data_IF_395554989574
#
_entry.id   IF_395554989574
#
_cell.length_a   1.000
_cell.length_b   1.000
_cell.length_c   1.000
_cell.angle_alpha   90.00
_cell.angle_beta   90.00
_cell.angle_gamma   90.00
#
_symmetry.space_group_name_H-M   'P 1'
#
loop_
_entity.id
_entity.type
_entity.pdbx_description
1 polymer ?
#
# COMPACT_ATOMS: atom_id res chain seq x y z
N UNK A 1 -4.31 52.98 -28.83
CA UNK A 1 -2.55 52.93 -29.69
C UNK A 1 -1.78 52.82 -29.15
N UNK A 2 -1.53 54.53 -28.56
CA UNK A 2 -0.22 54.41 -27.71
C UNK A 2 -0.35 53.89 -26.09
N UNK A 3 -1.31 54.33 -25.49
CA UNK A 3 -2.18 54.40 -23.78
C UNK A 3 -2.26 52.56 -23.81
N UNK A 4 -2.71 51.66 -24.51
CA UNK A 4 -2.70 50.41 -24.51
C UNK A 4 -1.18 49.60 -24.39
N UNK A 5 -0.72 50.19 -25.67
CA UNK A 5 0.82 49.05 -25.08
C UNK A 5 1.53 49.76 -24.48
N UNK A 6 1.01 50.58 -23.30
CA UNK A 6 1.84 50.81 -22.13
C UNK A 6 1.02 49.80 -20.98
N UNK A 7 -0.37 49.67 -20.97
CA UNK A 7 -1.50 49.05 -20.65
C UNK A 7 -1.15 46.80 -20.48
N UNK A 8 -0.84 46.74 -21.50
CA UNK A 8 -0.15 45.82 -21.95
C UNK A 8 1.34 44.94 -21.17
N UNK A 9 2.28 45.98 -21.41
CA UNK A 9 3.46 46.18 -20.84
C UNK A 9 3.25 46.14 -18.46
N UNK A 10 2.24 46.61 -18.29
CA UNK A 10 1.85 46.79 -16.88
C UNK A 10 1.27 45.96 -16.54
N UNK A 11 0.37 44.80 -17.60
CA UNK A 11 -0.76 44.07 -16.68
C UNK A 11 -0.22 42.27 -17.26
N UNK A 12 0.78 42.38 -18.26
CA UNK A 12 1.87 41.29 -18.67
C UNK A 12 2.75 40.52 -18.14
N UNK A 13 3.61 41.23 -17.06
CA UNK A 13 4.91 41.00 -16.49
C UNK A 13 4.20 40.23 -14.74
N UNK A 14 4.35 38.74 -15.01
CA UNK A 14 3.24 38.08 -13.55
C UNK A 14 4.25 37.93 -12.80
N UNK A 15 5.87 38.30 -12.57
CA UNK A 15 6.99 37.93 -11.75
C UNK A 15 7.81 38.98 -11.60
N UNK A 16 8.49 38.99 -10.48
CA UNK A 16 9.69 40.51 -10.51
C UNK A 16 10.78 39.49 -11.19
N UNK A 17 11.45 40.16 -12.09
CA UNK A 17 12.67 39.84 -12.91
C UNK A 17 13.74 38.95 -11.91
N UNK A 18 14.28 39.28 -10.78
CA UNK A 18 14.80 38.28 -9.91
C UNK A 18 14.08 37.38 -9.42
N UNK A 19 12.28 36.63 -9.25
CA UNK A 19 11.74 35.96 -9.29
C UNK A 19 11.51 34.86 -10.56
N UNK A 20 11.70 35.55 -11.83
CA UNK A 20 11.94 34.61 -13.11
C UNK A 20 13.05 34.47 -13.16
N UNK A 21 14.48 34.61 -12.94
CA UNK A 21 15.81 34.04 -12.60
C UNK A 21 15.87 32.55 -11.56
N UNK A 22 15.17 33.26 -10.44
CA UNK A 22 15.09 31.97 -9.30
C UNK A 22 13.78 30.34 -10.28
N UNK A 23 12.83 31.06 -10.86
CA UNK A 23 11.88 29.94 -11.67
C UNK A 23 12.73 29.45 -12.67
N UNK A 24 13.31 29.87 -13.33
CA UNK A 24 14.30 29.44 -14.44
C UNK A 24 15.64 28.45 -14.01
N UNK A 25 15.90 28.74 -12.65
CA UNK A 25 16.99 27.87 -12.35
C UNK A 25 16.78 26.87 -11.45
N UNK A 26 15.18 27.43 -10.88
CA UNK A 26 14.53 25.76 -10.37
C UNK A 26 14.12 24.90 -11.72
N UNK A 27 13.56 25.19 -12.47
CA UNK A 27 13.42 24.98 -13.95
C UNK A 27 14.52 23.88 -14.68
N UNK A 28 15.49 24.29 -14.69
CA UNK A 28 17.38 23.68 -15.02
C UNK A 28 17.03 22.84 -13.93
N UNK A 29 16.89 22.86 -12.36
CA UNK A 29 17.50 21.96 -11.41
C UNK A 29 16.39 20.71 -11.69
N UNK A 30 15.34 20.65 -12.15
CA UNK A 30 14.07 19.79 -12.30
C UNK A 30 14.47 18.86 -13.68
N UNK A 31 14.56 20.02 -14.73
CA UNK A 31 15.06 18.98 -15.99
C UNK A 31 16.19 17.97 -15.70
N UNK A 32 17.17 18.49 -15.06
CA UNK A 32 18.51 17.56 -14.64
C UNK A 32 18.14 16.34 -13.66
N UNK A 33 17.08 16.60 -12.76
CA UNK A 33 16.10 15.88 -12.06
C UNK A 33 15.98 14.65 -13.03
N UNK A 34 14.78 15.14 -13.90
CA UNK A 34 14.35 14.01 -14.77
C UNK A 34 14.66 13.19 -15.46
N UNK A 35 15.97 14.12 -16.33
CA UNK A 35 17.01 13.36 -17.13
C UNK A 35 17.26 12.12 -16.55
N UNK A 36 18.22 12.30 -14.84
CA UNK A 36 18.23 11.34 -14.59
C UNK A 36 17.18 10.12 -14.06
N UNK A 37 16.45 10.69 -13.87
CA UNK A 37 15.14 9.33 -13.71
C UNK A 37 14.67 8.81 -14.96
N UNK A 38 14.88 9.37 -15.85
CA UNK A 38 14.73 8.73 -17.23
C UNK A 38 15.73 7.98 -17.66
N UNK A 39 16.93 8.35 -17.45
CA UNK A 39 18.25 7.58 -17.25
C UNK A 39 18.18 6.03 -16.77
N UNK A 40 17.77 6.13 -15.37
CA UNK A 40 17.50 5.09 -14.47
C UNK A 40 16.49 4.78 -15.10
N UNK A 41 15.18 4.74 -15.72
CA UNK A 41 14.31 4.11 -16.16
C UNK A 41 14.73 3.32 -17.10
N UNK A 42 15.30 3.75 -18.17
CA UNK A 42 16.40 3.15 -19.78
C UNK A 42 17.17 2.44 -18.67
N UNK A 43 17.94 1.66 -17.40
CA UNK A 43 19.05 1.36 -17.45
C UNK A 43 17.59 -0.04 -16.47
N UNK A 44 16.67 0.06 -16.16
CA UNK A 44 16.23 -0.79 -15.02
C UNK A 44 14.97 -1.33 -16.74
N UNK A 45 14.85 -0.84 -17.09
CA UNK A 45 13.98 -1.91 -18.37
C UNK A 45 15.12 -2.56 -18.97
N UNK A 46 16.58 -2.01 -19.49
CA UNK A 46 17.21 -3.00 -20.16
C UNK A 46 17.62 -4.23 -19.20
N UNK A 47 17.90 -3.94 -18.15
CA UNK A 47 18.54 -4.92 -16.99
C UNK A 47 17.22 -5.58 -16.97
N UNK A 48 15.61 -5.30 -16.35
CA UNK A 48 14.81 -6.22 -16.79
C UNK A 48 14.33 -7.52 -18.22
N UNK A 49 14.90 -7.03 -19.12
CA UNK A 49 14.92 -7.15 -20.67
C UNK A 49 16.05 -8.51 -20.76
N UNK A 50 17.48 -8.37 -20.45
CA UNK A 50 18.19 -8.77 -20.31
C UNK A 50 18.71 -10.17 -19.29
N UNK A 51 17.87 -9.96 -18.14
CA UNK A 51 17.81 -11.01 -16.93
C UNK A 51 16.58 -11.75 -16.61
N UNK A 52 15.26 -10.87 -17.10
CA UNK A 52 14.15 -11.24 -16.72
C UNK A 52 13.63 -11.48 -15.16
N UNK A 53 13.45 -12.63 -15.01
CA UNK A 53 12.80 -13.11 -13.97
C UNK A 53 14.13 -12.78 -12.44
N UNK A 54 15.66 -12.80 -12.94
CA UNK A 54 16.42 -12.65 -12.10
C UNK A 54 17.00 -11.46 -12.11
N UNK A 55 16.42 -10.18 -12.43
CA UNK A 55 16.77 -8.97 -12.57
C UNK A 55 16.65 -8.87 -11.00
N UNK A 56 17.67 -7.78 -10.21
CA UNK A 56 17.63 -7.26 -9.35
C UNK A 56 16.37 -6.35 -9.28
N UNK A 57 15.75 -5.93 -9.67
CA UNK A 57 14.53 -4.87 -9.70
C UNK A 57 12.83 -6.03 -9.92
N UNK A 58 13.13 -7.50 -10.25
CA UNK A 58 11.92 -7.99 -10.28
C UNK A 58 11.46 -8.59 -8.61
N UNK A 59 12.40 -9.10 -7.86
CA UNK A 59 12.79 -9.93 -6.49
C UNK A 59 11.74 -9.39 -5.57
N UNK A 60 11.19 -8.33 -5.81
CA UNK A 60 10.06 -7.96 -5.14
C UNK A 60 8.42 -7.69 -5.08
N UNK A 61 7.91 -8.08 -6.75
CA UNK A 61 7.39 -8.20 -7.69
C UNK A 61 5.86 -9.09 -6.78
N UNK A 62 6.33 -10.37 -6.80
CA UNK A 62 5.95 -11.31 -6.17
C UNK A 62 5.78 -11.58 -4.50
N UNK A 63 5.80 -10.56 -3.83
CA UNK A 63 5.51 -10.25 -2.69
C UNK A 63 4.42 -10.04 -2.26
N UNK A 64 3.71 -11.08 -1.39
CA UNK A 64 2.09 -10.72 -0.65
C UNK A 64 2.14 -9.98 0.83
N UNK A 65 1.10 -9.25 0.84
CA UNK A 65 1.44 -8.85 2.47
C UNK A 65 -0.28 -9.17 2.77
N UNK A 66 0.10 -10.28 3.35
CA UNK A 66 -1.22 -10.76 4.19
C UNK A 66 -1.47 -10.71 5.52
N UNK A 67 -2.52 -10.76 6.17
CA UNK A 67 -2.75 -10.61 7.74
C UNK A 67 -3.76 -12.13 7.39
N UNK A 68 -3.64 -13.15 6.65
CA UNK A 68 -4.21 -14.47 6.88
C UNK A 68 -3.38 -15.38 6.51
N UNK A 69 -3.14 -16.38 7.04
CA UNK A 69 -1.76 -17.58 6.58
C UNK A 69 -2.66 -18.77 6.10
N UNK A 70 -2.64 -19.29 5.03
CA UNK A 70 -2.95 -20.24 4.23
C UNK A 70 -1.43 -21.08 3.87
N UNK A 71 -1.65 -22.68 4.19
CA UNK A 71 -0.86 -23.87 3.86
C UNK A 71 -1.55 -24.77 2.92
N UNK A 72 -0.88 -24.97 1.83
CA UNK A 72 -0.97 -26.66 1.13
C UNK A 72 -1.12 -27.71 1.87
N UNK A 73 -1.77 -28.64 1.96
CA UNK A 73 -1.68 -30.10 2.48
C UNK A 73 -1.08 -30.94 1.76
N UNK A 74 -0.18 -31.75 2.87
CA UNK A 74 0.25 -32.68 2.15
C UNK A 74 1.95 -32.44 1.24
N UNK A 75 2.06 -30.85 1.54
CA UNK A 75 3.38 -30.82 0.94
C UNK A 75 4.61 -29.47 1.84
N UNK A 76 5.44 -29.84 1.65
CA UNK A 76 6.64 -29.42 2.86
C UNK A 76 6.93 -27.96 2.64
N UNK A 77 6.49 -26.81 3.56
CA UNK A 77 6.60 -25.60 3.70
C UNK A 77 7.63 -24.71 4.57
N UNK A 78 8.82 -24.47 3.77
CA UNK A 78 9.95 -23.71 4.81
C UNK A 78 9.61 -22.35 4.90
N UNK A 79 8.79 -22.02 6.46
CA UNK A 79 8.90 -20.64 7.27
C UNK A 79 9.97 -20.05 7.64
N UNK A 80 10.27 -18.67 6.87
CA UNK A 80 12.06 -18.25 6.81
C UNK A 80 10.81 -17.50 7.80
N UNK A 81 11.48 -17.46 9.78
CA UNK A 81 10.55 -16.20 10.25
C UNK A 81 12.29 -15.27 11.04
N UNK A 82 11.37 -14.25 10.96
CA UNK A 82 12.46 -12.95 11.81
C UNK A 82 11.84 -12.02 12.53
N UNK A 83 12.02 -11.56 13.47
CA UNK A 83 11.61 -10.65 14.55
C UNK A 83 12.02 -9.09 14.20
N UNK A 84 11.45 -8.20 14.24
CA UNK A 84 11.93 -6.79 13.88
C UNK A 84 12.40 -6.04 15.29
N UNK A 85 11.99 -6.40 16.23
CA UNK A 85 11.29 -5.75 17.35
C UNK A 85 12.22 -6.71 18.48
N UNK A 86 11.17 -7.69 19.57
CA UNK A 86 11.31 -8.54 20.46
C UNK A 86 11.33 -9.71 20.17
N UNK A 87 11.52 -10.55 21.15
CA UNK A 87 11.21 -12.23 20.53
C UNK A 87 9.96 -12.65 20.75
N UNK A 88 9.79 -13.00 19.71
CA UNK A 88 8.32 -13.79 19.57
C UNK A 88 8.39 -15.27 19.48
N UNK A 89 7.70 -16.30 19.84
CA UNK A 89 7.60 -17.17 18.98
C UNK A 89 5.88 -17.50 18.74
N UNK A 90 6.30 -18.24 17.00
CA UNK A 90 5.43 -18.48 16.04
C UNK A 90 5.32 -19.84 16.54
N UNK A 91 3.76 -20.41 17.07
CA UNK A 91 3.22 -21.17 18.02
C UNK A 91 2.27 -21.96 17.02
N UNK A 92 2.08 -23.27 16.80
CA UNK A 92 0.68 -23.24 16.19
C UNK A 92 0.01 -24.58 16.71
N UNK A 93 -0.67 -25.11 17.87
CA UNK A 93 -0.83 -25.70 18.75
C UNK A 93 -1.55 -26.85 18.44
N UNK A 94 -1.82 -27.08 17.04
CA UNK A 94 -2.76 -28.38 16.58
C UNK A 94 -1.23 -29.13 15.78
N UNK A 95 -0.93 -28.15 15.13
CA UNK A 95 0.34 -28.83 14.31
C UNK A 95 1.70 -29.51 15.07
N UNK A 96 1.35 -28.73 16.63
CA UNK A 96 2.75 -29.47 17.67
C UNK A 96 3.85 -28.67 17.03
N UNK A 97 3.63 -27.34 16.41
CA UNK A 97 5.15 -27.03 15.62
C UNK A 97 5.20 -25.55 16.46
N UNK A 98 6.56 -25.25 16.64
CA UNK A 98 7.28 -23.81 17.63
C UNK A 98 8.58 -23.74 16.71
N UNK A 99 8.72 -22.41 16.42
CA UNK A 99 9.62 -21.70 16.32
C UNK A 99 10.23 -20.22 16.85
N UNK A 100 10.68 -19.93 17.37
CA UNK A 100 11.39 -18.65 17.92
C UNK A 100 11.65 -17.47 16.74
N UNK A 101 11.09 -16.25 17.15
CA UNK A 101 11.35 -15.43 16.42
C UNK A 101 12.47 -14.30 16.78
N UNK A 102 13.49 -14.18 16.66
CA UNK A 102 14.79 -13.56 17.33
C UNK A 102 15.22 -12.61 16.24
N UNK A 103 14.83 -11.32 16.96
CA UNK A 103 15.73 -9.73 16.22
C UNK A 103 17.38 -10.04 15.63
N UNK A 104 17.24 -10.11 14.73
CA UNK A 104 18.85 -9.58 13.46
C UNK A 104 18.96 -11.36 13.14
N UNK A 105 17.99 -12.25 13.41
CA UNK A 105 18.19 -13.37 12.67
C UNK A 105 17.06 -13.88 12.01
N UNK A 106 17.63 -14.89 11.20
CA UNK A 106 16.35 -15.67 10.53
C UNK A 106 16.15 -17.00 10.88
N UNK A 107 15.02 -17.40 11.91
CA UNK A 107 14.95 -18.60 12.03
C UNK A 107 13.80 -20.01 10.93
N UNK A 108 14.22 -20.58 10.60
CA UNK A 108 13.70 -21.57 10.08
C UNK A 108 12.64 -22.59 9.85
N UNK A 109 11.16 -23.28 10.11
CA UNK A 109 10.83 -24.22 10.58
C UNK A 109 10.12 -24.83 9.68
N UNK A 110 10.50 -26.28 8.76
CA UNK A 110 10.19 -26.52 7.92
C UNK A 110 9.26 -27.86 8.66
N UNK A 111 7.77 -27.50 8.00
CA UNK A 111 6.57 -28.50 8.25
C UNK A 111 5.71 -28.78 7.39
N UNK A 112 4.96 -30.06 7.57
CA UNK A 112 4.44 -31.30 6.54
C UNK A 112 3.22 -31.02 6.96
N UNK A 113 1.74 -29.91 6.74
CA UNK A 113 0.34 -30.31 7.15
C UNK A 113 -0.43 -31.49 6.48
N UNK A 114 -0.80 -32.44 8.12
CA UNK A 114 -1.53 -33.78 7.45
C UNK A 114 -2.38 -33.73 7.21
N UNK A 115 -3.54 -32.67 7.53
CA UNK A 115 -4.82 -32.88 7.73
C UNK A 115 -5.44 -31.60 7.37
N UNK A 116 -6.05 -31.49 6.48
CA UNK A 116 -7.08 -29.68 5.94
C UNK A 116 -8.32 -29.44 7.21
N UNK A 117 -8.09 -27.74 7.15
CA UNK A 117 -9.37 -27.58 8.01
C UNK A 117 -10.53 -27.80 8.41
N UNK A 118 -10.80 -28.53 7.10
CA UNK A 118 -12.48 -29.13 7.16
C UNK A 118 -12.26 -30.65 7.55
N UNK A 119 -11.27 -31.28 7.31
CA UNK A 119 -10.93 -32.81 8.55
C UNK A 119 -10.96 -32.48 9.74
N UNK A 120 -10.12 -31.55 10.23
CA UNK A 120 -10.26 -31.30 11.45
C UNK A 120 -11.51 -30.46 11.89
N UNK A 121 -12.13 -30.19 11.35
CA UNK A 121 -13.39 -29.79 11.97
C UNK A 121 -14.89 -30.58 12.58
N UNK A 122 -14.22 -32.07 11.42
CA UNK A 122 -15.09 -33.18 11.36
C UNK A 122 -14.07 -33.87 12.72
N UNK A 123 -13.22 -33.90 12.64
CA UNK A 123 -12.33 -34.88 13.90
C UNK A 123 -12.49 -34.23 15.35
N UNK A 124 -12.37 -32.68 15.36
CA UNK A 124 -13.11 -31.71 16.81
C UNK A 124 -14.29 -31.96 17.16
N UNK A 125 -15.57 -31.95 15.99
CA UNK A 125 -16.49 -32.30 16.10
C UNK A 125 -17.18 -30.66 16.17
N UNK A 126 -16.87 -29.72 16.09
CA UNK A 126 -17.08 -28.44 15.83
C UNK A 126 -16.53 -27.63 14.68
N UNK A 127 -18.04 -27.11 14.07
CA UNK A 127 -17.72 -26.86 12.49
C UNK A 127 -17.28 -25.35 12.66
N UNK A 128 -17.19 -24.64 14.09
CA UNK A 128 -16.27 -23.49 13.92
C UNK A 128 -14.91 -23.23 13.83
N UNK A 129 -14.55 -24.38 14.09
CA UNK A 129 -13.03 -24.62 14.43
C UNK A 129 -12.08 -24.32 13.29
N UNK A 130 -11.09 -23.38 13.72
CA UNK A 130 -9.79 -23.13 12.62
C UNK A 130 -8.41 -23.28 13.35
N UNK A 131 -7.68 -23.96 12.37
CA UNK A 131 -5.94 -23.29 13.09
C UNK A 131 -5.88 -22.14 13.12
N UNK A 132 -5.24 -21.87 14.31
CA UNK A 132 -4.66 -20.78 14.97
C UNK A 132 -3.21 -20.77 15.11
N UNK A 133 -2.35 -19.51 14.76
CA UNK A 133 -1.18 -19.67 15.01
C UNK A 133 -1.20 -18.37 16.00
N UNK A 134 -0.43 -18.83 16.95
CA UNK A 134 -0.17 -17.98 18.23
C UNK A 134 1.11 -17.61 18.53
N UNK A 135 1.09 -16.46 19.41
CA UNK A 135 2.40 -16.57 20.30
C UNK A 135 3.20 -16.89 21.89
N UNK A 136 3.46 -17.71 21.91
CA UNK A 136 4.04 -18.35 22.88
C UNK A 136 5.20 -17.59 23.17
N UNK A 137 5.46 -16.38 23.40
CA UNK A 137 6.62 -15.95 23.84
C UNK A 137 5.72 -14.42 24.57
N UNK A 138 6.20 -14.08 25.81
CA UNK A 138 5.82 -12.73 26.51
C UNK A 138 6.38 -11.57 25.23
N UNK A 139 5.89 -11.21 24.67
CA UNK A 139 6.31 -10.02 23.74
C UNK A 139 5.74 -8.58 23.85
N UNK A 140 4.71 -8.54 25.14
CA UNK A 140 4.29 -6.91 25.39
C UNK A 140 2.66 -6.95 26.10
N UNK A 141 2.10 -5.89 25.80
CA UNK A 141 0.96 -5.36 26.36
C UNK A 141 -0.27 -6.39 25.99
N UNK A 142 -0.11 -6.22 24.52
CA UNK A 142 -0.45 -6.72 23.72
C UNK A 142 -0.57 -8.73 23.19
N UNK A 143 0.27 -8.50 24.14
CA UNK A 143 0.68 -10.84 23.95
C UNK A 143 -0.72 -11.49 23.68
N UNK A 144 -1.49 -11.43 24.36
CA UNK A 144 -2.76 -12.24 24.40
C UNK A 144 -3.51 -11.89 23.27
N UNK A 145 -3.70 -10.65 22.61
CA UNK A 145 -4.11 -10.76 21.04
C UNK A 145 -3.68 -11.05 19.73
N UNK A 146 -2.33 -11.94 20.42
CA UNK A 146 -1.55 -12.03 18.94
C UNK A 146 -1.51 -13.67 18.78
N UNK A 147 -2.56 -13.31 17.36
CA UNK A 147 -2.93 -14.64 16.84
C UNK A 147 -3.74 -14.06 15.47
N UNK A 148 -3.32 -15.03 14.88
CA UNK A 148 -4.15 -15.42 13.13
C UNK A 148 -4.71 -16.40 12.99
N UNK A 149 -5.55 -16.68 11.91
CA UNK A 149 -6.05 -17.63 11.69
C UNK A 149 -5.29 -18.52 10.75
N UNK A 150 -4.78 -19.43 10.79
CA UNK A 150 -4.52 -20.77 9.90
C UNK A 150 -5.56 -21.55 9.01
N UNK A 151 -5.30 -21.64 7.71
CA UNK A 151 -6.24 -22.23 6.93
C UNK A 151 -5.34 -23.11 5.92
N UNK A 152 -5.39 -24.32 6.78
CA UNK A 152 -4.72 -25.83 5.73
C UNK A 152 -6.08 -25.85 4.39
N UNK A 153 -5.53 -26.03 3.25
CA UNK A 153 -6.33 -26.09 1.73
C UNK A 153 -5.68 -27.58 1.11
N UNK A 154 -6.51 -28.08 0.69
CA UNK A 154 -6.25 -28.54 -1.09
C UNK A 154 -5.09 -27.83 -1.96
N UNK A 155 -3.94 -28.21 -2.71
CA UNK A 155 -3.21 -27.40 -3.30
C UNK A 155 -3.99 -26.84 -4.17
N UNK A 156 -4.95 -27.08 -5.14
CA UNK A 156 -5.78 -26.57 -5.65
C UNK A 156 -6.84 -25.14 -5.73
N UNK A 157 -7.10 -25.24 -4.37
CA UNK A 157 -7.58 -24.15 -3.89
C UNK A 157 -6.74 -22.88 -3.00
N UNK A 158 -5.66 -23.58 -2.75
CA UNK A 158 -4.36 -22.51 -2.34
C UNK A 158 -3.92 -21.73 -3.34
N UNK A 159 -3.75 -22.72 -4.83
CA UNK A 159 -3.21 -22.02 -5.83
C UNK A 159 -4.69 -20.93 -6.57
N UNK A 160 -5.88 -21.34 -6.64
CA UNK A 160 -6.88 -20.60 -6.48
C UNK A 160 -6.70 -19.12 -6.05
N UNK A 161 -6.66 -19.65 -4.47
CA UNK A 161 -6.08 -18.48 -3.49
C UNK A 161 -5.30 -17.70 -4.31
N UNK A 162 -4.36 -17.77 -4.59
CA UNK A 162 -2.81 -17.39 -4.64
C UNK A 162 -3.18 -16.76 -6.08
N UNK A 163 -3.86 -16.93 -6.55
CA UNK A 163 -4.02 -15.92 -8.11
C UNK A 163 -5.05 -14.85 -7.75
N UNK A 164 -5.84 -15.09 -6.70
CA UNK A 164 -7.27 -14.06 -6.57
C UNK A 164 -6.09 -12.46 -5.46
N UNK A 165 -4.96 -13.44 -5.02
CA UNK A 165 -4.14 -12.22 -4.25
C UNK A 165 -3.53 -11.59 -5.54
N UNK A 166 -3.68 -9.69 -4.72
CA UNK A 166 -2.78 -8.98 -5.84
C UNK A 166 -0.91 -8.33 -4.91
N UNK A 167 0.02 -8.61 -6.20
CA UNK A 167 1.17 -7.82 -5.60
C UNK A 167 1.27 -7.08 -4.85
N UNK A 168 1.80 -7.15 -4.14
CA UNK A 168 2.44 -6.09 -2.94
C UNK A 168 3.73 -4.78 -3.88
N UNK A 169 2.31 -3.71 -4.84
CA UNK A 169 3.52 -2.89 -4.99
C UNK A 169 2.96 -1.82 -4.11
N UNK A 170 4.63 -1.09 -4.25
CA UNK A 170 4.05 0.36 -2.97
C UNK A 170 3.35 1.27 -4.32
N UNK A 171 2.48 1.87 -3.49
CA UNK A 171 1.32 2.78 -4.25
C UNK A 171 2.44 3.86 -4.40
N UNK A 172 3.06 4.28 -6.08
CA UNK A 172 3.18 5.22 -6.56
C UNK A 172 2.67 6.55 -5.65
N UNK A 173 3.52 7.46 -5.10
CA UNK A 173 2.60 8.38 -4.44
C UNK A 173 1.98 9.61 -6.02
N UNK A 174 0.46 9.68 -4.98
CA UNK A 174 -0.24 9.89 -6.45
C UNK A 174 0.24 10.97 -6.88
N UNK A 175 0.63 11.12 -8.41
CA UNK A 175 0.64 11.96 -9.30
C UNK A 175 0.09 13.13 -8.42
N UNK A 176 0.21 14.42 -8.24
CA UNK A 176 -0.14 15.61 -7.82
C UNK A 176 -1.02 15.87 -9.18
N UNK A 177 -1.90 15.56 -9.30
CA UNK A 177 -3.28 16.19 -9.95
C UNK A 177 -3.14 17.32 -10.12
N UNK A 178 -2.23 18.45 -10.97
CA UNK A 178 -2.50 19.41 -10.67
C UNK A 178 -3.81 20.34 -11.05
N UNK A 179 -4.56 20.80 -9.80
CA UNK A 179 -5.66 21.69 -9.70
C UNK A 179 -5.93 22.03 -11.21
N UNK A 180 -6.88 22.21 -11.68
CA UNK A 180 -7.39 22.86 -12.63
C UNK A 180 -7.32 24.45 -11.96
N UNK A 181 -6.44 25.27 -12.88
CA UNK A 181 -6.47 26.60 -12.55
C UNK A 181 -7.51 26.89 -12.83
N UNK A 182 -8.88 26.83 -12.15
CA UNK A 182 -9.71 28.02 -12.45
C UNK A 182 -9.71 29.44 -12.78
N UNK A 183 -9.51 29.96 -13.67
CA UNK A 183 -9.64 31.38 -14.23
C UNK A 183 -11.38 31.36 -14.33
N UNK A 184 -11.66 31.75 -13.56
CA UNK A 184 -13.08 32.46 -13.58
C UNK A 184 -13.41 33.51 -12.94
N UNK A 185 -12.59 34.19 -13.14
CA UNK A 185 -13.49 35.77 -12.72
C UNK A 185 -13.56 36.09 -11.18
N UNK A 186 -12.93 37.38 -10.66
CA UNK A 186 -13.30 38.42 -9.32
C UNK A 186 -14.66 39.09 -10.42
N UNK A 187 -15.76 39.42 -9.55
CA UNK A 187 -16.42 40.69 -9.42
C UNK A 187 -16.88 40.82 -8.45
N UNK A 188 -16.32 41.77 -7.61
CA UNK A 188 -16.64 42.46 -6.12
C UNK A 188 -18.41 42.71 -5.95
N UNK A 189 -18.86 43.22 -4.72
CA UNK A 189 -20.10 43.17 -4.23
C UNK A 189 -20.91 44.15 -4.20
N UNK A 190 -22.23 43.75 -4.21
CA UNK A 190 -23.51 44.76 -3.19
C UNK A 190 -24.33 43.86 -3.71
N UNK A 191 -26.03 44.04 -2.87
CA UNK A 191 -26.78 44.90 -2.22
C UNK A 191 -27.49 44.15 -1.58
N UNK A 192 -27.25 44.47 0.07
CA UNK A 192 -28.37 43.85 0.92
C UNK A 192 -30.28 44.14 0.70
N UNK A 193 -31.01 43.62 0.89
CA UNK A 193 -32.14 43.69 1.29
C UNK A 193 -33.07 42.92 1.80
N UNK A 194 -33.45 43.60 2.93
CA UNK A 194 -34.19 42.87 4.18
C UNK A 194 -35.65 41.88 3.86
N UNK A 195 -35.79 40.79 5.40
CA UNK A 195 -36.97 40.14 4.86
C UNK A 195 -38.26 40.68 4.68
N UNK A 196 -39.75 40.29 4.32
CA UNK A 196 -40.67 39.89 5.05
C UNK A 196 -41.20 39.28 4.60
N UNK A 197 -41.71 37.79 5.42
CA UNK A 197 -42.76 36.51 5.45
C UNK A 197 -44.13 37.47 5.64
N UNK A 198 -45.21 36.90 5.01
CA UNK A 198 -46.26 36.74 5.82
C UNK A 198 -47.03 35.24 5.34
N UNK A 199 -47.05 34.51 6.49
CA UNK A 199 -47.97 33.43 6.03
C UNK A 199 -49.50 33.74 6.05
N UNK A 200 -50.17 32.83 5.43
CA UNK A 200 -50.95 32.61 5.70
C UNK A 200 -51.83 31.10 5.34
N UNK A 201 -52.42 30.65 5.65
CA UNK A 201 -53.46 29.06 6.15
C UNK A 201 -54.04 28.95 5.22
N UNK A 202 -54.03 27.59 4.04
CA UNK A 202 -55.44 26.56 4.71
C UNK A 202 -54.98 25.71 3.99
N UNK A 203 -55.30 24.12 4.71
CA UNK A 203 -56.17 23.19 4.31
C UNK A 203 -56.83 22.54 3.16
N UNK A 204 -56.36 21.27 2.72
CA UNK A 204 -56.87 20.31 2.97
C UNK A 204 -56.25 18.95 3.07
#
# INVERSE_FOLDING_TARGET
MAAEKKKLDEEGGFLPPAKVVEMEDHIKHLERMSGKIVNLRTLMEQDITEKGDLSQYTHGADDLVLKEFHLPVREEVKLVIRSKDVIHSVFMPHLRAQMNAVPGMSTVLRMKPTITTDSMRTVVKNDAFDFVLMCNKICGASHYNMQMPLTVEPNGAYMAWLAAQKGFQVAEPAKAESAPVDTSSATAPATAQVATTPNALNTH
#
